data_IF_279673177247
#
_entry.id   IF_279673177247
#
_cell.length_a   1.000
_cell.length_b   1.000
_cell.length_c   1.000
_cell.angle_alpha   90.00
_cell.angle_beta   90.00
_cell.angle_gamma   90.00
#
_symmetry.space_group_name_H-M   'P 1'
#
loop_
_entity.id
_entity.type
_entity.pdbx_description
1 polymer ?
#
# COMPACT_ATOMS: atom_id res chain seq x y z
N UNK A 1 6.40 11.95 -32.36
CA UNK A 1 6.11 10.65 -31.67
C UNK A 1 5.03 11.76 -30.68
N UNK A 2 3.81 11.40 -30.84
CA UNK A 2 2.80 13.07 -30.29
C UNK A 2 2.83 11.69 -28.61
N UNK A 3 3.07 12.16 -27.32
CA UNK A 3 2.64 11.66 -26.15
C UNK A 3 1.93 11.18 -25.98
N UNK A 4 0.80 10.47 -26.48
CA UNK A 4 -0.36 10.07 -26.47
C UNK A 4 -1.01 9.70 -24.73
N UNK A 5 -0.27 10.73 -24.01
CA UNK A 5 -1.04 10.94 -22.45
C UNK A 5 -0.33 11.54 -21.27
N UNK A 6 -0.78 12.83 -21.72
CA UNK A 6 -0.89 13.94 -20.99
C UNK A 6 -1.30 13.94 -19.50
N UNK A 7 -2.57 12.83 -19.59
CA UNK A 7 -3.41 12.44 -18.05
C UNK A 7 -4.17 11.44 -18.11
N UNK A 8 -4.46 10.82 -16.61
CA UNK A 8 -4.39 9.63 -16.20
C UNK A 8 -6.16 9.56 -15.77
N UNK A 9 -6.92 10.55 -16.45
CA UNK A 9 -7.88 11.28 -15.88
C UNK A 9 -8.92 10.66 -17.12
N UNK A 10 -10.11 10.23 -16.40
CA UNK A 10 -11.28 10.26 -18.03
C UNK A 10 -12.21 11.52 -17.72
N UNK A 11 -12.28 12.27 -18.90
CA UNK A 11 -12.38 13.58 -18.78
C UNK A 11 -13.83 13.60 -20.18
N UNK A 12 -13.85 12.40 -20.46
CA UNK A 12 -15.08 12.37 -21.92
C UNK A 12 -16.54 12.61 -20.98
N UNK A 13 -16.98 13.08 -21.08
CA UNK A 13 -18.38 13.54 -20.94
C UNK A 13 -19.38 12.65 -22.22
N UNK A 14 -18.90 12.83 -23.20
CA UNK A 14 -19.28 11.80 -24.62
C UNK A 14 -19.25 10.07 -24.13
N UNK A 15 -18.37 10.00 -23.98
CA UNK A 15 -17.81 8.64 -23.25
C UNK A 15 -18.99 7.74 -22.29
N UNK A 16 -19.37 8.97 -21.31
CA UNK A 16 -20.24 8.36 -20.39
C UNK A 16 -21.60 8.56 -21.07
N UNK A 17 -22.28 9.36 -21.94
CA UNK A 17 -23.30 9.19 -22.82
C UNK A 17 -23.27 7.68 -23.13
N UNK A 18 -22.29 6.69 -23.47
CA UNK A 18 -22.33 5.77 -24.50
C UNK A 18 -22.89 4.58 -23.64
N UNK A 19 -22.82 4.93 -22.41
CA UNK A 19 -22.82 3.40 -21.49
C UNK A 19 -22.55 4.29 -20.01
N UNK A 20 -23.99 5.47 -19.49
CA UNK A 20 -23.79 6.13 -17.97
C UNK A 20 -24.12 5.32 -17.22
N UNK A 21 -25.25 4.27 -17.32
CA UNK A 21 -25.42 3.63 -16.04
C UNK A 21 -24.20 2.36 -15.42
N UNK A 22 -23.63 2.03 -16.77
CA UNK A 22 -22.14 1.36 -15.95
C UNK A 22 -20.96 2.06 -15.40
N UNK A 23 -20.78 3.49 -15.86
CA UNK A 23 -19.83 4.29 -15.92
C UNK A 23 -20.30 5.12 -13.92
N UNK A 24 -22.08 5.56 -14.39
CA UNK A 24 -22.08 5.86 -12.39
C UNK A 24 -22.11 4.41 -11.35
N UNK A 25 -22.61 3.57 -11.91
CA UNK A 25 -22.59 2.64 -10.65
C UNK A 25 -20.71 2.13 -10.53
N UNK A 26 -19.56 2.24 -11.34
CA UNK A 26 -18.52 1.77 -11.18
C UNK A 26 -17.84 3.39 -10.13
N UNK A 27 -18.68 4.78 -10.66
CA UNK A 27 -18.18 5.67 -9.67
C UNK A 27 -18.62 5.59 -8.36
N UNK A 28 -19.81 5.07 -8.30
CA UNK A 28 -20.49 5.44 -7.13
C UNK A 28 -19.83 4.14 -6.05
N UNK A 29 -19.77 3.06 -6.98
CA UNK A 29 -18.57 1.58 -6.10
C UNK A 29 -17.42 2.44 -5.64
N UNK A 30 -16.57 3.11 -5.93
CA UNK A 30 -15.14 3.30 -6.02
C UNK A 30 -15.37 4.48 -4.75
N UNK A 31 -16.15 5.20 -4.96
CA UNK A 31 -16.31 6.31 -3.52
C UNK A 31 -17.19 5.19 -2.38
N UNK A 32 -17.90 4.66 -2.68
CA UNK A 32 -18.06 4.31 -1.24
C UNK A 32 -16.93 3.20 -0.59
N UNK A 33 -16.50 2.60 -1.42
CA UNK A 33 -15.23 2.09 -0.72
C UNK A 33 -14.30 2.87 -0.32
N UNK A 34 -13.77 3.77 -0.71
CA UNK A 34 -12.51 5.26 -0.37
C UNK A 34 -13.58 5.85 0.94
N UNK A 35 -14.52 6.37 0.73
CA UNK A 35 -15.73 6.62 2.14
C UNK A 35 -15.62 5.39 3.14
N UNK A 36 -15.69 4.13 3.04
CA UNK A 36 -15.43 3.05 3.75
C UNK A 36 -13.90 2.75 4.44
N UNK A 37 -13.19 2.84 3.90
CA UNK A 37 -11.64 3.03 4.13
C UNK A 37 -11.39 4.28 5.21
N UNK A 38 -11.66 5.36 4.10
CA UNK A 38 -11.24 6.53 5.51
C UNK A 38 -12.26 6.66 7.00
N UNK A 39 -12.95 5.59 6.98
CA UNK A 39 -13.64 5.78 8.83
C UNK A 39 -12.87 4.46 9.45
N UNK A 40 -12.51 3.48 7.99
CA UNK A 40 -11.50 2.03 9.06
C UNK A 40 -10.26 2.62 9.17
N UNK A 41 -9.60 3.69 8.59
CA UNK A 41 -8.34 4.04 8.60
C UNK A 41 -7.78 4.13 9.96
N UNK A 42 -8.36 5.12 11.31
CA UNK A 42 -8.01 5.73 12.17
C UNK A 42 -8.39 4.07 13.43
N UNK A 43 -9.34 3.01 13.06
CA UNK A 43 -9.58 1.94 14.41
C UNK A 43 -8.36 1.27 13.86
N UNK A 44 -8.27 1.21 12.77
CA UNK A 44 -7.20 0.47 12.00
C UNK A 44 -5.34 0.84 13.00
N UNK A 45 -5.25 2.08 12.90
CA UNK A 45 -4.10 2.41 13.93
C UNK A 45 -4.43 2.48 14.97
N UNK A 46 -5.26 2.83 15.38
CA UNK A 46 -5.43 3.02 17.32
C UNK A 46 -4.98 1.12 17.56
N UNK A 47 -6.11 -0.06 16.50
CA UNK A 47 -5.88 -1.01 17.01
C UNK A 47 -4.51 -1.47 16.72
N UNK A 48 -3.57 -1.17 15.98
CA UNK A 48 -2.18 -1.46 15.68
C UNK A 48 -1.30 -1.00 16.82
N UNK A 49 -1.66 0.08 16.96
CA UNK A 49 -0.89 0.95 18.82
C UNK A 49 -0.84 0.30 19.52
N UNK A 50 -2.37 0.07 19.77
CA UNK A 50 -2.54 -0.29 21.17
C UNK A 50 -2.22 -2.25 21.37
N UNK A 51 -2.25 -2.90 20.33
CA UNK A 51 -1.72 -4.18 20.67
C UNK A 51 -0.52 -4.46 21.15
N UNK A 52 0.67 -3.77 20.94
CA UNK A 52 1.60 -4.03 21.33
C UNK A 52 2.18 -5.03 21.49
N UNK A 53 2.33 -5.92 20.49
CA UNK A 53 3.21 -7.05 20.08
C UNK A 53 4.31 -7.02 19.58
N UNK A 54 4.57 -5.94 18.17
CA UNK A 54 4.95 -5.65 17.35
C UNK A 54 5.99 -4.64 17.87
N UNK A 55 7.42 -4.46 17.78
CA UNK A 55 7.78 -3.08 17.53
C UNK A 55 7.29 -1.70 17.54
N UNK A 56 8.09 -0.96 17.99
CA UNK A 56 7.63 0.50 17.81
C UNK A 56 7.61 0.85 16.51
N UNK A 57 8.56 0.63 15.87
CA UNK A 57 9.10 1.32 14.26
C UNK A 57 7.80 0.72 13.60
N UNK A 58 7.78 -0.74 13.20
CA UNK A 58 6.57 -1.38 12.16
C UNK A 58 5.20 -1.37 12.78
N UNK A 59 4.60 -1.10 13.72
CA UNK A 59 3.74 -0.18 14.05
C UNK A 59 3.33 1.04 13.89
N UNK A 60 4.14 1.97 14.01
CA UNK A 60 4.23 3.42 13.13
C UNK A 60 4.27 3.17 11.80
N UNK A 61 5.11 2.54 11.35
CA UNK A 61 5.40 2.33 9.45
C UNK A 61 3.91 1.91 9.23
N UNK A 62 3.13 0.62 9.53
CA UNK A 62 1.92 0.50 9.01
C UNK A 62 0.68 1.87 9.56
N UNK A 63 1.02 2.16 10.53
CA UNK A 63 0.21 3.55 10.54
C UNK A 63 0.58 4.66 9.83
N UNK A 64 2.15 4.56 9.37
CA UNK A 64 2.41 5.40 7.68
C UNK A 64 1.80 4.84 7.09
N UNK A 65 1.95 4.01 6.36
CA UNK A 65 1.18 3.22 5.36
C UNK A 65 -0.30 3.50 5.14
N UNK A 66 -1.03 3.50 6.10
CA UNK A 66 -2.88 3.93 6.21
C UNK A 66 -2.87 5.11 6.07
N UNK A 67 -1.83 6.51 6.57
CA UNK A 67 -1.23 7.83 6.32
C UNK A 67 -1.76 7.96 4.96
N UNK A 68 -0.75 7.38 4.31
CA UNK A 68 -0.41 7.30 2.44
C UNK A 68 -1.03 6.91 1.90
N UNK A 69 -1.99 6.09 2.21
CA UNK A 69 -3.04 5.83 1.59
C UNK A 69 -4.66 6.59 1.90
N UNK A 70 -4.86 7.72 3.02
CA UNK A 70 -5.58 8.77 3.21
C UNK A 70 -5.12 9.56 2.17
N UNK A 71 -4.16 10.27 2.01
CA UNK A 71 -3.90 10.88 1.03
C UNK A 71 -3.55 10.57 -0.33
N UNK A 72 -3.94 9.55 -0.84
CA UNK A 72 -4.28 8.55 -1.87
C UNK A 72 -5.56 8.98 -1.95
N UNK A 73 -6.29 8.85 -1.23
CA UNK A 73 -7.85 8.60 -1.52
C UNK A 73 -8.24 10.54 -1.57
N UNK A 74 -8.21 11.26 -0.99
CA UNK A 74 -8.36 12.61 -1.14
C UNK A 74 -7.84 12.96 -1.99
N UNK A 75 -6.36 12.76 -2.88
CA UNK A 75 -6.51 12.96 -4.04
C UNK A 75 -7.38 12.50 -5.59
N UNK A 76 -7.65 11.14 -4.88
CA UNK A 76 -8.30 10.65 -5.62
C UNK A 76 -10.28 11.61 -5.65
N UNK A 77 -10.59 11.98 -4.42
CA UNK A 77 -11.78 12.67 -4.76
C UNK A 77 -11.65 13.94 -5.55
N UNK A 78 -10.29 14.53 -5.86
CA UNK A 78 -9.65 15.53 -6.90
C UNK A 78 -10.02 15.08 -7.86
N UNK A 79 -9.52 14.07 -8.34
CA UNK A 79 -9.93 13.36 -9.54
C UNK A 79 -10.84 13.27 -10.04
N UNK A 80 -11.97 12.39 -9.09
CA UNK A 80 -13.85 12.27 -8.95
C UNK A 80 -14.46 13.30 -9.65
N UNK A 81 -13.50 14.56 -8.68
CA UNK A 81 -14.43 16.20 -8.57
C UNK A 81 -14.48 16.32 -10.12
N UNK A 82 -13.11 16.36 -10.87
CA UNK A 82 -12.83 16.90 -12.45
C UNK A 82 -13.72 16.16 -13.15
N UNK A 83 -13.39 14.69 -13.10
CA UNK A 83 -14.42 13.91 -13.84
C UNK A 83 -15.67 13.29 -13.63
N UNK A 84 -16.63 14.36 -12.26
CA UNK A 84 -18.13 14.54 -12.26
C UNK A 84 -18.45 15.94 -12.96
N UNK A 85 -18.05 17.09 -12.97
CA UNK A 85 -18.33 18.21 -13.25
C UNK A 85 -17.66 18.27 -14.52
N UNK A 86 -16.63 17.45 -15.75
CA UNK A 86 -16.48 17.96 -16.81
C UNK A 86 -15.14 18.99 -17.20
N UNK A 87 -15.22 19.54 -15.53
CA UNK A 87 -13.87 20.93 -15.43
C UNK A 87 -12.66 20.43 -16.39
N UNK A 88 -12.73 21.36 -17.57
CA UNK A 88 -11.44 21.53 -18.55
C UNK A 88 -10.20 21.40 -18.09
N UNK A 89 -9.41 20.02 -18.63
CA UNK A 89 -8.37 19.89 -18.14
C UNK A 89 -7.49 20.93 -19.23
N UNK A 90 -6.39 21.76 -18.09
CA UNK A 90 -5.50 22.64 -18.51
C UNK A 90 -4.22 22.03 -17.85
N UNK A 91 -2.68 22.04 -19.20
CA UNK A 91 -1.64 21.85 -18.58
C UNK A 91 -1.20 22.60 -17.48
N UNK A 92 -1.50 23.37 -16.87
CA UNK A 92 -1.11 24.55 -16.10
C UNK A 92 -2.04 24.44 -14.79
N UNK A 93 -2.96 23.13 -14.80
CA UNK A 93 -3.71 22.76 -13.73
C UNK A 93 -2.82 22.40 -12.57
N UNK A 94 -2.41 22.96 -11.61
CA UNK A 94 -1.29 22.48 -10.69
C UNK A 94 -2.42 21.54 -9.47
N UNK A 95 -3.35 21.25 -9.43
CA UNK A 95 -4.38 20.86 -8.75
C UNK A 95 -4.56 19.49 -8.95
N UNK A 96 -5.00 19.56 -10.58
CA UNK A 96 -4.94 18.67 -11.20
C UNK A 96 -3.95 17.61 -10.88
N UNK A 97 -2.90 18.17 -11.48
CA UNK A 97 -1.22 17.68 -11.70
C UNK A 97 -1.07 17.14 -10.61
N UNK A 98 -0.96 17.78 -9.36
CA UNK A 98 -0.86 17.25 -8.01
C UNK A 98 -1.21 16.28 -7.60
N UNK A 99 -3.04 16.03 -7.78
CA UNK A 99 -4.07 15.09 -7.59
C UNK A 99 -3.19 13.57 -8.11
N UNK A 100 -2.86 13.43 -9.73
CA UNK A 100 -2.43 12.51 -10.36
C UNK A 100 -1.13 12.10 -10.16
N UNK A 101 -0.22 13.15 -9.55
CA UNK A 101 1.12 12.46 -9.14
C UNK A 101 0.86 12.22 -7.53
N UNK A 102 -0.07 12.57 -7.35
CA UNK A 102 -0.09 12.12 -5.54
C UNK A 102 -1.03 10.49 -5.82
N UNK A 103 -1.77 10.44 -6.60
CA UNK A 103 -2.49 8.93 -6.92
C UNK A 103 -1.04 7.90 -7.38
N UNK A 104 -0.59 8.44 -8.42
CA UNK A 104 0.81 7.08 -8.58
C UNK A 104 1.56 7.06 -7.56
N UNK A 105 1.93 8.17 -6.94
CA UNK A 105 3.04 8.09 -5.60
C UNK A 105 2.69 7.12 -4.56
N UNK A 106 1.31 7.13 -4.55
CA UNK A 106 0.73 5.98 -3.47
C UNK A 106 0.67 4.91 -3.78
N UNK A 107 0.12 4.18 -5.11
CA UNK A 107 -0.18 3.20 -6.13
C UNK A 107 1.71 2.62 -5.89
N UNK A 108 2.77 3.89 -6.30
CA UNK A 108 3.85 3.29 -6.03
C UNK A 108 4.69 2.73 -4.80
N UNK A 109 4.62 3.62 -3.84
CA UNK A 109 4.71 3.24 -2.56
C UNK A 109 4.11 1.84 -1.80
N UNK A 110 2.91 1.48 -2.34
CA UNK A 110 2.40 0.39 -2.19
C UNK A 110 3.11 -0.92 -2.93
N UNK A 111 3.99 -0.54 -3.93
CA UNK A 111 4.57 -1.77 -4.66
C UNK A 111 5.87 -1.46 -3.69
N UNK A 112 6.58 -0.47 -3.39
CA UNK A 112 7.78 -0.84 -2.69
C UNK A 112 7.34 -0.82 -1.06
N UNK A 113 6.35 -1.11 -0.10
CA UNK A 113 6.71 -0.93 0.91
C UNK A 113 7.05 -2.04 1.65
N UNK A 114 6.95 -3.24 0.84
CA UNK A 114 7.35 -4.85 1.37
C UNK A 114 8.84 -4.89 1.50
N UNK A 115 9.38 -3.62 0.61
CA UNK A 115 11.02 -3.52 0.13
C UNK A 115 11.48 -2.82 1.72
N UNK A 116 11.11 -1.73 1.79
CA UNK A 116 11.19 -0.93 3.04
C UNK A 116 10.95 -1.64 4.61
N UNK A 117 9.96 -2.77 4.60
CA UNK A 117 9.41 -3.37 5.82
C UNK A 117 10.83 -4.47 5.29
N UNK A 118 11.31 -5.13 4.76
CA UNK A 118 12.22 -6.01 4.67
C UNK A 118 13.52 -5.52 4.86
N UNK A 119 13.88 -4.50 4.46
CA UNK A 119 15.11 -3.65 4.53
C UNK A 119 15.37 -3.44 6.59
N UNK A 120 14.06 -3.07 7.13
CA UNK A 120 14.23 -3.01 8.27
C UNK A 120 13.68 -3.83 9.40
N UNK A 121 13.06 -5.05 8.89
CA UNK A 121 13.61 -6.17 9.36
C UNK A 121 14.74 -6.72 9.26
N UNK A 122 15.72 -6.44 7.66
CA UNK A 122 17.21 -6.55 7.85
C UNK A 122 17.92 -6.30 8.49
N UNK A 123 17.63 -4.89 9.43
CA UNK A 123 18.72 -4.54 10.22
C UNK A 123 18.19 -4.42 11.49
N UNK A 124 16.59 -5.19 11.87
CA UNK A 124 16.54 -5.96 13.07
C UNK A 124 17.04 -7.01 13.60
N UNK A 125 17.09 -7.60 12.77
CA UNK A 125 18.08 -9.25 12.32
C UNK A 125 19.89 -8.79 12.45
N UNK A 126 20.06 -8.06 12.58
CA UNK A 126 21.90 -8.00 12.31
C UNK A 126 22.09 -7.11 13.63
N UNK A 127 21.43 -6.26 14.19
CA UNK A 127 21.61 -5.17 14.80
C UNK A 127 20.80 -5.18 15.48
N UNK A 128 20.13 -6.55 16.76
CA UNK A 128 19.28 -6.95 17.36
C UNK A 128 19.75 -5.84 18.93
N UNK A 129 20.43 -6.19 19.48
CA UNK A 129 20.79 -5.32 20.31
C UNK A 129 20.65 -4.00 20.45
N UNK A 130 20.52 -3.39 19.68
CA UNK A 130 20.92 -1.68 19.50
C UNK A 130 19.06 -1.89 19.35
N UNK A 131 18.04 -2.45 18.72
CA UNK A 131 16.91 -2.77 17.98
C UNK A 131 16.12 -2.70 18.98
N UNK A 132 16.46 -3.92 20.03
CA UNK A 132 15.93 -4.33 21.38
C UNK A 132 15.29 -3.39 22.27
N UNK A 133 16.63 -2.47 22.67
CA UNK A 133 16.16 -0.78 23.32
C UNK A 133 15.40 -0.10 23.42
N UNK A 134 14.89 -0.42 22.30
CA UNK A 134 13.72 0.71 21.50
C UNK A 134 14.46 2.54 21.74
N UNK A 135 15.24 2.41 21.14
CA UNK A 135 15.61 3.82 21.99
C UNK A 135 15.08 4.56 20.80
N UNK A 136 15.22 6.18 21.10
CA UNK A 136 14.99 7.01 20.05
C UNK A 136 16.11 6.49 18.66
N UNK A 137 16.68 6.21 19.08
CA UNK A 137 17.86 6.31 17.92
C UNK A 137 17.22 5.58 16.85
N UNK A 138 16.72 4.57 17.04
CA UNK A 138 15.80 2.88 16.21
C UNK A 138 14.74 4.05 15.54
N UNK A 139 13.99 4.88 15.81
CA UNK A 139 13.52 5.76 14.80
C UNK A 139 14.06 6.49 13.62
N UNK A 140 15.36 6.54 13.34
CA UNK A 140 16.27 7.18 12.80
C UNK A 140 16.47 5.90 10.84
N UNK A 141 16.40 4.48 11.72
CA UNK A 141 16.27 3.23 11.00
C UNK A 141 14.50 3.68 10.16
N UNK A 142 14.02 3.57 11.13
CA UNK A 142 12.29 3.83 10.27
C UNK A 142 12.16 5.46 9.02
N UNK A 143 12.95 6.42 9.81
CA UNK A 143 12.99 7.34 8.73
C UNK A 143 13.85 7.16 7.86
N UNK A 144 14.63 6.44 7.86
CA UNK A 144 15.52 5.91 6.53
C UNK A 144 15.55 5.22 5.36
N UNK A 145 14.82 4.23 5.84
CA UNK A 145 13.84 3.03 5.33
C UNK A 145 13.01 3.86 4.43
N UNK A 146 12.11 4.40 5.08
CA UNK A 146 10.70 4.80 4.59
C UNK A 146 11.46 6.37 3.32
N UNK A 147 12.22 7.06 3.58
CA UNK A 147 13.31 8.02 2.93
C UNK A 147 13.38 6.75 1.47
N UNK A 148 14.10 5.96 1.45
CA UNK A 148 14.67 5.18 0.66
C UNK A 148 13.53 4.25 -0.39
N UNK A 149 12.08 4.37 0.29
CA UNK A 149 10.91 3.89 -0.67
C UNK A 149 10.62 5.41 -1.09
N UNK A 150 10.25 6.66 -0.38
CA UNK A 150 9.13 7.63 -0.72
C UNK A 150 10.07 8.35 -1.64
N UNK A 151 11.49 8.72 -2.04
CA UNK A 151 12.19 9.08 -2.75
C UNK A 151 11.84 8.56 -4.37
N UNK A 152 11.95 7.72 -4.39
CA UNK A 152 11.85 6.94 -5.99
C UNK A 152 10.43 6.93 -6.30
N UNK A 153 9.55 6.83 -5.00
CA UNK A 153 7.99 6.47 -5.74
C UNK A 153 7.32 7.80 -5.51
N UNK A 154 7.98 9.30 -4.88
CA UNK A 154 7.58 10.36 -5.58
C UNK A 154 8.28 11.07 -6.87
N UNK A 155 9.49 10.68 -7.04
CA UNK A 155 10.48 11.01 -8.09
C UNK A 155 10.12 10.61 -9.14
N UNK A 156 9.84 9.44 -9.39
CA UNK A 156 9.42 8.87 -11.02
C UNK A 156 8.41 9.10 -11.73
N UNK A 157 6.84 9.19 -11.05
CA UNK A 157 5.90 9.71 -11.32
C UNK A 157 5.46 11.47 -11.65
N UNK A 158 6.38 11.89 -11.05
CA UNK A 158 6.80 13.48 -11.05
C UNK A 158 7.81 13.68 -12.41
N UNK A 159 9.20 12.76 -12.45
CA UNK A 159 9.63 12.96 -13.78
C UNK A 159 8.96 12.68 -15.34
N UNK A 160 8.44 11.08 -14.61
CA UNK A 160 7.11 10.80 -16.35
C UNK A 160 6.07 12.07 -16.37
N UNK A 161 5.56 12.70 -15.40
CA UNK A 161 4.75 13.10 -15.60
C UNK A 161 5.14 14.47 -16.22
N UNK A 162 6.33 15.49 -16.26
CA UNK A 162 7.11 16.11 -16.58
C UNK A 162 7.70 15.97 -18.17
N UNK A 163 7.41 14.64 -18.31
CA UNK A 163 7.86 13.43 -19.79
C UNK A 163 9.39 13.58 -19.70
N UNK A 164 10.06 14.02 -19.20
CA UNK A 164 11.72 13.68 -18.90
C UNK A 164 11.64 12.06 -18.60
N UNK A 165 10.71 11.08 -18.08
CA UNK A 165 11.47 10.03 -18.52
C UNK A 165 9.54 9.13 -18.98
N UNK A 166 9.82 8.03 -19.73
CA UNK A 166 9.10 7.28 -20.20
C UNK A 166 8.31 6.85 -19.12
N UNK A 167 7.01 6.79 -19.17
CA UNK A 167 6.33 5.54 -18.29
C UNK A 167 6.21 4.26 -17.89
N UNK A 168 7.33 3.83 -19.48
CA UNK A 168 7.69 2.75 -19.32
C UNK A 168 9.32 2.06 -18.59
N UNK A 169 9.56 3.34 -18.26
CA UNK A 169 11.12 3.31 -17.54
C UNK A 169 10.40 2.54 -15.92
N UNK A 170 9.33 3.80 -15.77
CA UNK A 170 8.22 3.58 -14.32
C UNK A 170 7.93 2.31 -13.88
N UNK A 171 6.92 1.51 -15.18
CA UNK A 171 6.55 0.55 -14.87
C UNK A 171 8.27 -0.53 -14.64
N UNK A 172 9.12 -0.42 -15.25
CA UNK A 172 9.89 -1.83 -15.14
C UNK A 172 11.00 -1.61 -14.06
N UNK A 173 11.39 0.21 -13.34
CA UNK A 173 11.41 0.22 -12.05
C UNK A 173 10.38 -0.68 -11.23
N UNK A 174 9.32 -0.62 -11.27
CA UNK A 174 8.13 -1.15 -9.81
C UNK A 174 8.25 -2.69 -10.49
N UNK A 175 8.51 -2.97 -11.60
CA UNK A 175 8.56 -4.62 -11.60
C UNK A 175 9.87 -5.28 -10.88
N UNK A 176 10.57 -4.44 -10.85
CA UNK A 176 12.45 -4.73 -10.71
C UNK A 176 12.34 -4.86 -9.21
N UNK A 177 11.96 -2.89 -8.36
CA UNK A 177 11.58 -2.65 -6.69
C UNK A 177 10.47 -4.21 -6.00
N UNK A 178 9.32 -4.58 -7.03
CA UNK A 178 8.73 -5.40 -6.44
C UNK A 178 9.24 -6.91 -6.54
N UNK A 179 10.01 -7.14 -7.41
CA UNK A 179 10.66 -8.62 -7.47
C UNK A 179 11.66 -8.36 -6.47
N UNK A 180 12.91 -7.45 -6.52
CA UNK A 180 13.65 -7.09 -5.50
C UNK A 180 13.41 -7.40 -4.04
N UNK A 181 11.62 -7.06 -3.58
CA UNK A 181 11.19 -6.88 -2.21
C UNK A 181 10.72 -8.36 -1.54
N UNK A 182 9.79 -8.93 -3.14
CA UNK A 182 10.04 -10.31 -2.57
C UNK A 182 11.36 -11.51 -1.96
N UNK A 183 12.33 -11.26 -2.80
CA UNK A 183 13.45 -11.92 -2.67
C UNK A 183 14.35 -11.85 -1.36
N UNK A 184 14.12 -10.29 -1.11
CA UNK A 184 15.00 -9.86 0.21
C UNK A 184 13.73 -10.46 1.64
N UNK A 185 12.59 -10.25 1.28
CA UNK A 185 11.71 -10.82 2.15
C UNK A 185 11.38 -12.27 2.80
N UNK A 186 11.70 -12.95 1.52
CA UNK A 186 12.13 -14.62 1.88
C UNK A 186 13.39 -14.78 2.67
N UNK A 187 14.44 -14.37 1.82
CA UNK A 187 15.58 -14.35 2.23
C UNK A 187 15.78 -13.86 3.53
N UNK A 188 15.59 -12.91 4.05
CA UNK A 188 15.90 -12.65 5.68
C UNK A 188 14.79 -13.46 6.55
N UNK A 189 13.30 -13.77 6.12
CA UNK A 189 12.43 -14.62 6.67
C UNK A 189 13.23 -15.87 6.95
N UNK A 190 13.73 -16.51 5.95
CA UNK A 190 14.41 -17.93 5.71
C UNK A 190 15.76 -17.68 6.84
N UNK A 191 16.28 -16.88 7.03
CA UNK A 191 17.70 -16.58 7.88
C UNK A 191 16.50 -16.24 9.26
N UNK A 192 16.06 -15.63 9.13
CA UNK A 192 15.40 -15.97 10.96
C UNK A 192 14.71 -17.57 11.23
N UNK A 193 14.20 -18.04 10.30
CA UNK A 193 13.83 -19.53 11.05
C UNK A 193 15.07 -20.39 10.49
N UNK A 194 15.73 -20.04 10.56
CA UNK A 194 16.86 -20.98 10.52
C UNK A 194 17.72 -20.70 11.78
N UNK A 195 17.70 -18.94 12.10
CA UNK A 195 18.42 -18.86 13.54
C UNK A 195 17.43 -19.49 14.92
N UNK A 196 16.54 -19.53 14.36
CA UNK A 196 14.82 -19.85 15.37
C UNK A 196 15.22 -21.60 15.73
N UNK A 197 15.57 -22.20 14.52
CA UNK A 197 15.68 -23.30 14.53
C UNK A 197 17.26 -23.80 15.46
N UNK A 198 18.28 -23.17 14.88
CA UNK A 198 19.95 -23.25 15.80
C UNK A 198 19.56 -23.04 17.30
N UNK A 199 18.77 -22.34 17.68
CA UNK A 199 18.55 -21.68 18.86
C UNK A 199 17.97 -23.08 19.31
N UNK A 200 16.89 -23.40 19.10
CA UNK A 200 15.66 -24.90 19.68
C UNK A 200 16.66 -25.82 19.96
N UNK A 201 18.15 -25.90 19.30
CA UNK A 201 19.09 -27.60 19.23
C UNK A 201 19.63 -27.11 20.64
N UNK A 202 19.49 -26.37 21.46
CA UNK A 202 20.27 -26.16 23.25
C UNK A 202 20.95 -24.97 23.14
N UNK A 203 21.10 -24.58 24.29
CA UNK A 203 21.80 -23.32 24.86
C UNK A 203 23.13 -23.59 24.48
N UNK A 204 23.70 -22.82 23.99
CA UNK A 204 25.44 -22.61 23.60
C UNK A 204 25.76 -21.69 24.84
N UNK A 205 25.84 -21.87 25.89
CA UNK A 205 26.14 -20.76 27.22
C UNK A 205 26.52 -19.56 26.88
N UNK A 206 27.57 -19.16 26.30
CA UNK A 206 28.27 -17.91 25.50
C UNK A 206 27.43 -17.45 24.42
N UNK A 207 26.46 -17.69 23.93
CA UNK A 207 25.75 -17.13 22.75
C UNK A 207 24.56 -17.27 23.11
N UNK A 208 23.86 -17.87 23.89
CA UNK A 208 22.61 -17.81 24.47
C UNK A 208 21.85 -16.44 24.81
N UNK A 209 21.27 -15.32 24.08
CA UNK A 209 20.77 -14.15 24.66
C UNK A 209 19.04 -14.39 24.34
N UNK A 210 18.38 -14.52 25.63
CA UNK A 210 16.79 -14.65 25.73
C UNK A 210 16.24 -13.21 24.77
N UNK A 211 16.94 -12.32 24.87
CA UNK A 211 16.88 -10.99 24.25
C UNK A 211 17.01 -11.36 22.40
N UNK A 212 17.97 -12.25 22.36
CA UNK A 212 18.15 -12.46 20.62
C UNK A 212 16.67 -13.43 20.60
N UNK A 213 16.40 -14.16 21.27
CA UNK A 213 15.71 -15.17 20.78
C UNK A 213 14.41 -14.41 20.81
N UNK A 214 13.84 -14.06 21.31
CA UNK A 214 12.59 -12.41 21.23
C UNK A 214 12.35 -12.29 20.50
N UNK A 215 14.05 -11.63 19.84
CA UNK A 215 13.82 -10.73 18.73
C UNK A 215 13.50 -11.26 16.94
N UNK A 216 14.46 -12.47 17.54
CA UNK A 216 14.39 -13.31 16.10
C UNK A 216 13.09 -13.61 16.05
N UNK A 217 11.97 -14.46 17.40
CA UNK A 217 10.42 -14.42 17.16
C UNK A 217 9.87 -13.79 16.65
N UNK A 218 9.42 -12.39 17.17
CA UNK A 218 9.01 -11.88 16.87
C UNK A 218 9.28 -11.19 15.39
N UNK A 219 10.26 -11.25 14.54
CA UNK A 219 10.64 -11.15 13.51
C UNK A 219 10.19 -12.08 12.60
N UNK A 220 10.18 -13.08 12.77
CA UNK A 220 8.78 -14.45 11.73
C UNK A 220 7.68 -14.09 12.24
N UNK A 221 6.99 -13.52 13.66
CA UNK A 221 5.70 -13.27 13.85
C UNK A 221 5.32 -11.91 12.60
N UNK A 222 6.09 -10.74 12.64
CA UNK A 222 6.20 -10.06 11.69
C UNK A 222 6.12 -10.36 10.26
N UNK A 223 7.03 -10.94 9.92
CA UNK A 223 6.75 -11.56 8.05
C UNK A 223 5.50 -12.34 7.95
N UNK A 224 4.85 -13.05 9.15
CA UNK A 224 3.79 -13.91 9.04
C UNK A 224 2.54 -12.70 8.73
N UNK A 225 2.79 -11.97 9.26
CA UNK A 225 0.99 -10.68 9.39
C UNK A 225 1.51 -9.97 8.29
N UNK A 226 2.86 -9.78 8.06
CA UNK A 226 2.91 -9.16 6.80
C UNK A 226 2.35 -9.77 5.40
N UNK A 227 2.72 -11.41 5.28
CA UNK A 227 2.47 -11.91 4.07
C UNK A 227 1.09 -12.07 3.81
N UNK A 228 0.69 -12.28 5.47
CA UNK A 228 -1.46 -12.33 5.82
C UNK A 228 -1.88 -11.36 5.22
N UNK A 229 -1.19 -10.00 5.37
CA UNK A 229 -1.83 -9.17 5.02
C UNK A 229 -1.55 -8.52 3.50
N UNK A 230 -0.40 -8.53 3.39
CA UNK A 230 -0.15 -8.21 1.84
C UNK A 230 -0.58 -9.39 0.75
N UNK A 231 -0.58 -10.86 1.00
CA UNK A 231 -1.07 -11.15 -0.47
C UNK A 231 -2.69 -11.23 -0.19
N UNK A 232 -3.31 -11.54 0.06
CA UNK A 232 -5.02 -11.02 0.09
C UNK A 232 -5.15 -9.80 -0.73
N UNK A 233 -4.42 -8.31 -0.30
CA UNK A 233 -4.23 -7.61 -1.18
C UNK A 233 -3.51 -7.35 -2.04
N UNK A 234 -2.72 -8.53 -3.12
CA UNK A 234 -1.71 -8.20 -4.06
C UNK A 234 -3.11 -9.07 -5.77
N UNK A 235 -3.68 -10.35 -4.52
CA UNK A 235 -4.70 -10.98 -5.42
C UNK A 235 -5.65 -10.33 -5.57
N UNK A 236 -6.13 -9.33 -4.87
CA UNK A 236 -7.37 -8.52 -5.05
C UNK A 236 -6.74 -7.22 -6.23
N UNK A 237 -5.55 -6.98 -5.99
CA UNK A 237 -4.88 -5.89 -7.05
C UNK A 237 -4.81 -6.46 -8.40
N UNK A 238 -4.60 -7.66 -8.31
CA UNK A 238 -3.91 -8.42 -9.84
C UNK A 238 -4.68 -7.94 -11.14
N UNK A 239 -6.27 -8.04 -10.98
CA UNK A 239 -7.17 -7.52 -12.06
C UNK A 239 -6.70 -5.95 -12.47
N UNK A 240 -6.20 -5.14 -11.54
CA UNK A 240 -5.90 -4.34 -12.00
C UNK A 240 -4.85 -3.91 -12.91
N UNK A 241 -3.89 -4.85 -12.71
CA UNK A 241 -3.04 -4.82 -14.13
C UNK A 241 -3.43 -5.47 -15.32
N UNK A 242 -4.31 -6.52 -15.04
CA UNK A 242 -4.83 -6.76 -16.33
C UNK A 242 -5.56 -5.38 -17.60
N UNK A 243 -6.86 -4.93 -16.25
CA UNK A 243 -7.06 -3.22 -16.77
C UNK A 243 -6.19 -2.56 -17.19
N UNK A 244 -5.24 -2.20 -17.02
CA UNK A 244 -3.95 -1.44 -17.14
C UNK A 244 -3.53 -1.51 -18.61
N UNK A 245 -3.13 -3.23 -18.18
CA UNK A 245 -2.26 -3.70 -19.64
C UNK A 245 -3.26 -3.33 -20.77
N UNK A 246 -4.99 -3.85 -20.68
CA UNK A 246 -5.70 -4.03 -21.70
C UNK A 246 -6.14 -1.94 -22.22
N UNK A 247 -5.93 -1.47 -21.36
CA UNK A 247 -6.27 0.43 -21.49
C UNK A 247 -4.63 0.54 -22.41
N UNK A 248 -3.34 0.09 -21.91
CA UNK A 248 -2.37 0.50 -22.74
C UNK A 248 -2.31 -0.03 -24.15
N UNK A 249 -2.72 -1.29 -24.48
CA UNK A 249 -1.99 -2.09 -25.62
C UNK A 249 -3.30 -2.63 -26.57
N UNK A 250 -4.71 -2.49 -25.71
CA UNK A 250 -6.14 -3.02 -26.52
C UNK A 250 -6.16 -2.12 -27.95
N UNK A 251 -7.28 -2.70 -28.54
CA UNK A 251 -7.04 -2.26 -30.14
C UNK A 251 -7.55 -0.87 -29.69
N UNK A 252 -7.73 -0.26 -30.74
CA UNK A 252 -7.39 1.35 -30.51
C UNK A 252 -9.13 1.90 -30.95
N UNK A 253 -9.97 0.93 -32.11
CA UNK A 253 -10.85 0.70 -32.46
C UNK A 253 -12.37 0.54 -31.53
N UNK A 254 -11.61 0.16 -30.09
CA UNK A 254 -12.68 -0.60 -28.78
C UNK A 254 -12.52 0.45 -27.84
N UNK A 255 -12.95 1.68 -28.15
CA UNK A 255 -12.79 3.15 -27.21
C UNK A 255 -13.50 2.72 -26.12
N UNK A 256 -15.02 2.52 -26.09
CA UNK A 256 -15.65 2.36 -24.87
C UNK A 256 -14.69 1.26 -23.98
N UNK A 257 -14.44 -0.01 -24.39
CA UNK A 257 -14.33 -1.02 -23.60
C UNK A 257 -12.97 -0.74 -22.78
N UNK A 258 -12.00 0.33 -24.32
CA UNK A 258 -10.59 0.64 -23.21
C UNK A 258 -11.14 2.06 -21.88
N UNK A 259 -12.09 2.70 -21.86
CA UNK A 259 -12.89 3.37 -21.05
C UNK A 259 -13.16 2.83 -19.90
N UNK A 260 -14.23 2.21 -19.71
CA UNK A 260 -14.93 0.89 -18.95
C UNK A 260 -13.51 0.51 -18.22
N UNK A 261 -12.83 -0.18 -18.89
CA UNK A 261 -11.63 -0.91 -18.28
C UNK A 261 -10.62 0.04 -17.69
N UNK A 262 -10.43 1.51 -18.00
CA UNK A 262 -9.95 2.17 -16.93
C UNK A 262 -10.65 2.56 -16.17
N UNK A 263 -12.07 2.84 -15.98
CA UNK A 263 -12.70 2.91 -14.36
C UNK A 263 -12.75 2.13 -13.53
N UNK A 264 -12.78 0.27 -14.49
CA UNK A 264 -12.67 -0.44 -13.31
C UNK A 264 -11.41 -0.31 -12.97
N UNK A 265 -9.82 -0.13 -13.88
CA UNK A 265 -8.75 -0.25 -12.59
C UNK A 265 -8.85 0.65 -11.43
N UNK A 266 -9.03 1.78 -11.48
CA UNK A 266 -9.66 2.38 -10.22
C UNK A 266 -10.06 1.82 -9.20
N UNK A 267 -11.29 1.16 -9.23
CA UNK A 267 -11.95 0.11 -8.43
C UNK A 267 -11.11 -1.05 -8.08
N UNK A 268 -10.59 -1.48 -8.44
CA UNK A 268 -9.60 -2.37 -8.40
C UNK A 268 -8.30 -2.04 -7.35
N UNK A 269 -7.92 -1.06 -7.94
CA UNK A 269 -6.90 -0.15 -7.13
C UNK A 269 -7.55 0.25 -5.22
N UNK A 270 -9.02 0.31 -5.44
CA UNK A 270 -9.94 0.84 -4.23
C UNK A 270 -9.73 -0.74 -3.58
N UNK A 271 -10.29 -1.85 -3.93
CA UNK A 271 -10.66 -2.30 -3.39
C UNK A 271 -9.30 -3.15 -2.99
N UNK A 272 -8.06 -3.18 -3.58
CA UNK A 272 -6.68 -3.24 -2.96
C UNK A 272 -6.40 -3.05 -2.02
N UNK A 273 -6.62 -1.63 -1.69
CA UNK A 273 -6.86 -0.67 -0.37
C UNK A 273 -7.60 -1.38 0.88
N UNK A 274 -8.60 -1.40 0.42
CA UNK A 274 -9.64 -2.10 1.18
C UNK A 274 -9.01 -3.12 1.69
N UNK A 275 -8.84 -4.25 1.06
CA UNK A 275 -8.45 -5.80 0.99
C UNK A 275 -7.08 -5.75 2.22
N UNK A 276 -6.12 -4.62 1.67
CA UNK A 276 -4.88 -4.21 2.80
C UNK A 276 -5.04 -3.91 4.10
N UNK A 277 -6.15 -3.00 3.83
CA UNK A 277 -7.14 -2.39 5.51
C UNK A 277 -7.37 -3.43 6.50
N UNK A 278 -8.69 -4.10 5.79
CA UNK A 278 -9.09 -5.44 6.28
C UNK A 278 -8.07 -6.34 7.17
N UNK A 279 -7.45 -6.63 5.86
CA UNK A 279 -6.27 -7.81 6.26
C UNK A 279 -5.21 -7.65 6.92
N UNK A 280 -4.92 -6.11 7.52
CA UNK A 280 -4.10 -5.64 8.31
C UNK A 280 -4.73 -5.76 9.83
N UNK A 281 -6.04 -5.56 9.85
CA UNK A 281 -6.91 -5.99 11.17
C UNK A 281 -7.23 -6.98 11.62
N UNK A 282 -7.65 -8.41 10.74
CA UNK A 282 -8.10 -9.59 11.27
C UNK A 282 -6.57 -10.55 10.68
N UNK A 283 -5.57 -10.05 10.16
CA UNK A 283 -3.96 -11.40 10.34
C UNK A 283 -3.83 -11.75 11.39
N UNK A 284 -4.07 -10.51 12.26
CA UNK A 284 -3.20 -10.37 13.62
C UNK A 284 -4.40 -10.67 14.95
N UNK A 285 -4.45 -11.65 15.62
CA UNK A 285 -5.44 -12.00 16.52
C UNK A 285 -5.58 -10.74 17.62
N UNK A 286 -4.57 -10.71 17.87
CA UNK A 286 -4.33 -9.28 18.79
C UNK A 286 -4.61 -8.14 18.66
N UNK A 287 -4.71 -7.86 17.36
CA UNK A 287 -5.11 -6.75 16.64
C UNK A 287 -6.32 -6.86 16.60
N UNK A 288 -6.61 -7.54 16.16
CA UNK A 288 -8.28 -7.73 15.66
C UNK A 288 -9.10 -7.44 17.61
N UNK A 289 -8.54 -8.30 18.20
CA UNK A 289 -8.62 -8.11 19.48
C UNK A 289 -8.76 -6.79 19.89
N UNK A 290 -8.11 -5.90 19.88
CA UNK A 290 -7.37 -4.82 20.52
C UNK A 290 -9.02 -3.67 19.06
N UNK A 291 -9.34 -4.30 18.05
CA UNK A 291 -9.92 -3.26 17.17
C UNK A 291 -11.40 -3.61 17.72
N UNK A 292 -11.81 -4.83 18.06
CA UNK A 292 -13.27 -5.18 18.95
C UNK A 292 -13.46 -4.43 20.13
N UNK A 293 -12.20 -3.93 21.20
CA UNK A 293 -12.05 -3.59 22.07
C UNK A 293 -12.55 -1.72 21.84
N UNK A 294 -12.44 -1.62 20.72
CA UNK A 294 -12.87 0.31 20.11
C UNK A 294 -14.01 0.76 20.87
N UNK A 295 -15.00 1.47 21.75
CA UNK A 295 -15.52 1.44 22.41
C UNK A 295 -16.69 1.23 21.05
N UNK A 296 -16.69 2.11 20.04
CA UNK A 296 -17.75 2.52 18.91
C UNK A 296 -17.89 1.51 18.45
N UNK A 297 -16.57 0.80 18.00
CA UNK A 297 -17.02 -0.64 17.02
C UNK A 297 -17.42 -1.71 17.82
N UNK A 298 -17.11 -1.54 19.44
CA UNK A 298 -18.37 -2.88 20.39
C UNK A 298 -19.26 -2.33 20.24
N UNK A 299 -20.08 -1.15 20.09
CA UNK A 299 -21.55 -0.53 20.33
C UNK A 299 -22.07 -0.61 18.88
N UNK A 300 -21.57 -0.71 18.25
CA UNK A 300 -22.05 -1.24 16.91
C UNK A 300 -22.45 -2.72 16.87
N UNK A 301 -21.16 -3.56 17.29
CA UNK A 301 -21.24 -4.95 17.49
C UNK A 301 -22.79 -5.68 18.28
N UNK A 302 -22.37 -4.62 19.20
CA UNK A 302 -23.39 -5.13 20.32
C UNK A 302 -24.97 -5.05 19.97
N UNK A 303 -25.24 -3.57 19.05
CA UNK A 303 -26.32 -3.99 18.24
C UNK A 303 -26.85 -5.04 17.24
N UNK A 304 -26.13 -5.42 16.87
CA UNK A 304 -26.06 -6.24 15.33
C UNK A 304 -26.37 -8.02 15.69
N UNK A 305 -26.04 -7.84 16.85
CA UNK A 305 -26.27 -9.53 17.72
C UNK A 305 -27.14 -9.93 18.87
#
# INVERSE_FOLDING_TARGET
>A
MQCDFPHFIMMNSTIYEAAPGAFYAIRAIDVSIHLFDLMLVPFSCIAVIRAGVMHRNFRLQVCLANLYFVIGVIARFVILYYEFYDIPVREDDCLLNTAEIIRLFILDYFCTIVFSLAIERTVATHFWSWYEKCSPSTLLVLVGVELLSLVPDLTLPFLSRTGIISHVYVFVFQVAAWTSSILIFFRVYHINVRLSNGMAKGAVLETYSVARTFQVRENIEVFKYMFSMVAPAAIVGLPAFICFGFRAYGPHDWHLARHLVWASFDIFCALFGLAYLVSSIISNPRIYKEFLNIGLVALLLSKCG
#
